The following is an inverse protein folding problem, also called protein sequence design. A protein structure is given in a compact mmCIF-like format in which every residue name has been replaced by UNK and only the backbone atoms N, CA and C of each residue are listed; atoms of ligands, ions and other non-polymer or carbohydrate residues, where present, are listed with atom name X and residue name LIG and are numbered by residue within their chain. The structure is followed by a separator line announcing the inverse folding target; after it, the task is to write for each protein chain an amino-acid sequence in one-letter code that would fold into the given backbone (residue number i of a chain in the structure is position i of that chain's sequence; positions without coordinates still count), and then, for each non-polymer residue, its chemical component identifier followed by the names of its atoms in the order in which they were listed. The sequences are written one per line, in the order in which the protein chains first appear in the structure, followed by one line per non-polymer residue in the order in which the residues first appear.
data_IF_107149692645
#
_entry.id   IF_107149692645
#
_cell.length_a   1.000
_cell.length_b   1.000
_cell.length_c   1.000
_cell.angle_alpha   90.00
_cell.angle_beta   90.00
_cell.angle_gamma   90.00
#
_symmetry.space_group_name_H-M   'P 1'
#
loop_
_entity.id
_entity.type
_entity.pdbx_description
1 polymer ?
#
# COMPACT_ATOMS: atom_id res chain seq x y z
N UNK A 1 -63.51 1.96 -30.57
CA UNK A 1 -62.67 2.12 -30.40
C UNK A 1 -61.20 1.84 -30.72
N UNK A 2 -60.12 2.28 -31.03
CA UNK A 2 -58.67 1.49 -31.40
C UNK A 2 -57.58 2.77 -31.92
N UNK A 3 -58.13 3.76 -32.24
CA UNK A 3 -56.68 4.49 -32.92
C UNK A 3 -56.35 6.09 -31.62
N UNK A 4 -57.66 6.42 -31.20
CA UNK A 4 -57.03 7.81 -30.68
C UNK A 4 -56.44 6.98 -29.22
N UNK A 5 -56.66 5.74 -28.17
CA UNK A 5 -56.49 5.18 -27.42
C UNK A 5 -54.58 5.12 -27.52
N UNK A 6 -54.46 4.19 -28.61
CA UNK A 6 -53.65 3.96 -29.04
C UNK A 6 -52.11 5.61 -28.87
N UNK A 7 -52.95 6.36 -29.76
CA UNK A 7 -51.66 7.37 -30.15
C UNK A 7 -51.38 8.25 -28.52
N UNK A 8 -52.67 8.07 -27.23
CA UNK A 8 -52.51 8.38 -26.46
C UNK A 8 -51.09 7.97 -25.51
N UNK A 9 -51.69 6.66 -25.88
CA UNK A 9 -50.30 6.21 -24.94
C UNK A 9 -49.12 5.91 -25.82
N UNK A 10 -48.91 5.96 -26.87
CA UNK A 10 -47.67 6.21 -27.88
C UNK A 10 -46.95 8.08 -27.19
N UNK A 11 -47.77 8.93 -27.08
CA UNK A 11 -47.71 10.19 -26.45
C UNK A 11 -47.04 9.99 -25.08
N UNK A 12 -47.89 8.98 -24.33
CA UNK A 12 -47.38 8.77 -22.88
C UNK A 12 -45.96 8.29 -22.90
N UNK A 13 -45.89 7.50 -22.93
CA UNK A 13 -44.64 6.31 -23.33
C UNK A 13 -42.97 6.96 -24.45
N UNK A 14 -43.45 8.13 -24.92
CA UNK A 14 -42.41 9.02 -25.52
C UNK A 14 -42.55 9.76 -24.63
N UNK A 15 -43.26 10.61 -23.36
CA UNK A 15 -43.27 11.37 -22.80
C UNK A 15 -41.81 10.75 -21.84
N UNK A 16 -42.35 9.54 -21.34
CA UNK A 16 -41.23 8.99 -20.16
C UNK A 16 -40.27 8.62 -20.68
N UNK A 17 -39.74 8.30 -21.98
CA UNK A 17 -38.59 8.03 -22.14
C UNK A 17 -37.96 9.10 -22.72
N UNK A 18 -38.61 10.29 -22.95
CA UNK A 18 -37.40 11.31 -23.27
C UNK A 18 -37.30 12.14 -22.10
N UNK A 19 -37.87 11.92 -20.64
CA UNK A 19 -37.72 12.13 -19.42
C UNK A 19 -36.76 11.26 -18.90
N UNK A 20 -36.88 9.89 -19.31
CA UNK A 20 -35.93 9.39 -18.79
C UNK A 20 -34.81 9.30 -19.41
N UNK A 21 -34.46 9.46 -20.83
CA UNK A 21 -33.34 9.92 -21.65
C UNK A 21 -32.80 11.26 -21.07
N UNK A 22 -33.40 12.37 -20.87
CA UNK A 22 -32.63 13.35 -20.53
C UNK A 22 -32.07 13.38 -19.19
N UNK A 23 -33.07 12.84 -18.61
CA UNK A 23 -32.13 12.49 -16.72
C UNK A 23 -31.01 12.10 -17.50
N UNK A 24 -30.85 10.28 -18.15
CA UNK A 24 -29.38 10.29 -18.14
C UNK A 24 -28.33 11.22 -18.55
N UNK A 25 -28.75 12.23 -19.49
CA UNK A 25 -27.45 12.55 -20.12
C UNK A 25 -27.08 13.73 -19.06
N UNK A 26 -28.00 13.99 -18.26
CA UNK A 26 -28.12 15.30 -17.32
C UNK A 26 -27.28 14.44 -15.91
N UNK A 27 -27.34 13.56 -15.85
CA UNK A 27 -26.24 12.48 -14.93
C UNK A 27 -24.79 11.80 -15.87
N UNK A 28 -24.46 12.17 -16.73
CA UNK A 28 -23.22 12.10 -17.41
C UNK A 28 -22.70 13.06 -17.77
N UNK A 29 -23.39 14.47 -18.10
CA UNK A 29 -22.65 15.42 -18.05
C UNK A 29 -22.54 16.00 -16.69
N UNK A 30 -22.90 16.05 -15.86
CA UNK A 30 -22.58 16.30 -14.63
C UNK A 30 -21.73 15.50 -14.17
N UNK A 31 -21.20 13.96 -14.31
CA UNK A 31 -20.36 12.90 -14.24
C UNK A 31 -19.14 13.52 -14.75
N UNK A 32 -19.12 14.21 -16.25
CA UNK A 32 -18.11 14.60 -16.49
C UNK A 32 -17.60 16.17 -16.23
N UNK A 33 -18.62 16.69 -16.11
CA UNK A 33 -18.26 18.20 -15.16
C UNK A 33 -17.40 17.54 -13.99
N UNK A 34 -17.54 17.36 -12.86
CA UNK A 34 -17.53 16.85 -11.84
C UNK A 34 -15.79 16.39 -12.22
N UNK A 35 -15.41 14.96 -12.99
CA UNK A 35 -14.32 14.44 -13.40
C UNK A 35 -13.08 15.86 -13.90
N UNK A 36 -13.94 16.26 -14.84
CA UNK A 36 -13.36 17.69 -15.57
C UNK A 36 -12.73 18.60 -14.23
N UNK A 37 -13.29 18.73 -13.30
CA UNK A 37 -12.97 19.66 -11.74
C UNK A 37 -11.91 18.55 -11.16
N UNK A 38 -12.19 17.43 -11.04
CA UNK A 38 -11.15 16.75 -10.55
C UNK A 38 -9.63 16.38 -11.16
N UNK A 39 -9.87 16.12 -12.86
CA UNK A 39 -8.49 16.81 -13.40
C UNK A 39 -7.48 17.93 -13.06
N UNK A 40 -8.68 18.81 -13.19
CA UNK A 40 -8.15 20.16 -13.31
C UNK A 40 -7.30 20.56 -12.13
N UNK A 41 -8.06 20.48 -11.04
CA UNK A 41 -7.33 20.24 -9.81
C UNK A 41 -5.98 19.26 -9.67
N UNK A 42 -5.98 18.38 -10.34
CA UNK A 42 -4.53 17.56 -9.82
C UNK A 42 -3.75 18.46 -10.82
N UNK A 43 -4.12 18.53 -12.12
CA UNK A 43 -3.20 19.10 -13.17
C UNK A 43 -2.49 20.45 -12.78
N UNK A 44 -3.38 21.50 -11.80
CA UNK A 44 -2.86 22.57 -11.14
C UNK A 44 -1.85 22.26 -10.28
N UNK A 45 -2.57 21.15 -9.51
CA UNK A 45 -1.29 21.04 -8.31
C UNK A 45 0.06 20.46 -8.78
N UNK A 46 -0.05 20.23 -9.68
CA UNK A 46 1.23 19.52 -10.83
C UNK A 46 1.93 21.11 -11.30
N UNK A 47 1.22 21.59 -11.53
CA UNK A 47 1.85 22.90 -12.22
C UNK A 47 2.56 23.63 -11.15
N UNK A 48 1.93 23.93 -9.94
CA UNK A 48 2.44 24.69 -9.35
C UNK A 48 3.66 23.83 -8.79
N UNK A 49 3.59 22.57 -8.59
CA UNK A 49 5.31 21.68 -8.24
C UNK A 49 6.34 22.11 -9.28
N UNK A 50 6.30 21.90 -10.14
CA UNK A 50 6.88 22.23 -11.35
C UNK A 50 7.36 23.62 -11.46
N UNK A 51 6.18 24.37 -11.03
CA UNK A 51 6.58 26.13 -11.04
C UNK A 51 7.67 26.42 -10.10
N UNK A 52 7.40 25.82 -8.77
CA UNK A 52 7.83 25.74 -7.52
C UNK A 52 10.10 25.49 -7.47
N UNK A 53 9.58 24.08 -8.52
CA UNK A 53 11.03 23.60 -9.00
C UNK A 53 11.55 24.49 -9.97
N UNK A 54 11.16 24.96 -10.87
CA UNK A 54 11.79 25.81 -12.37
C UNK A 54 12.37 26.97 -10.99
N UNK A 55 11.39 27.77 -10.57
CA UNK A 55 11.51 28.91 -9.85
C UNK A 55 12.89 28.72 -8.55
N UNK A 56 13.03 27.45 -8.37
CA UNK A 56 14.24 27.08 -7.19
C UNK A 56 15.20 26.88 -8.18
N UNK A 57 15.25 26.25 -9.32
CA UNK A 57 16.48 26.23 -9.95
C UNK A 57 16.84 27.67 -10.76
N UNK A 58 16.05 28.46 -11.10
CA UNK A 58 16.00 29.94 -11.85
C UNK A 58 16.68 30.47 -10.60
N UNK A 59 16.17 30.72 -8.96
CA UNK A 59 17.19 30.99 -7.80
C UNK A 59 18.18 30.64 -7.66
N UNK A 60 18.71 29.54 -7.74
CA UNK A 60 20.34 28.71 -7.91
C UNK A 60 20.95 29.05 -8.83
N UNK A 61 20.51 28.96 -9.80
CA UNK A 61 21.39 29.46 -11.29
C UNK A 61 21.72 30.62 -10.83
N UNK A 62 20.68 31.39 -10.81
CA UNK A 62 20.42 33.45 -10.36
C UNK A 62 22.33 33.83 -9.11
N UNK A 63 21.83 32.44 -8.03
CA UNK A 63 22.95 33.13 -7.18
C UNK A 63 24.49 32.59 -7.81
N UNK A 64 24.70 31.74 -8.51
CA UNK A 64 26.02 31.57 -9.29
C UNK A 64 26.33 32.59 -10.49
N UNK A 65 25.53 33.73 -10.95
CA UNK A 65 25.58 34.37 -11.63
C UNK A 65 26.17 36.13 -11.50
N UNK A 66 27.15 35.86 -11.92
CA UNK A 66 27.55 37.37 -12.01
C UNK A 66 26.95 38.09 -13.49
N UNK A 67 27.42 39.46 -13.32
CA UNK A 67 26.31 40.35 -14.45
C UNK A 67 27.08 40.24 -15.52
N UNK A 68 26.72 39.44 -16.82
CA UNK A 68 27.07 38.99 -17.92
C UNK A 68 26.92 37.32 -18.85
N UNK A 69 26.91 36.85 -18.02
CA UNK A 69 26.64 35.54 -18.83
C UNK A 69 25.58 34.85 -18.36
N UNK A 70 24.26 35.12 -19.76
CA UNK A 70 23.22 34.23 -20.03
C UNK A 70 22.83 33.09 -20.53
N UNK A 71 24.22 32.57 -21.13
CA UNK A 71 24.71 31.64 -22.19
C UNK A 71 23.97 30.18 -21.15
N UNK A 72 24.36 29.68 -20.10
CA UNK A 72 24.31 28.56 -19.07
C UNK A 72 22.45 28.67 -19.05
N UNK A 73 22.05 29.93 -18.84
CA UNK A 73 20.25 30.24 -18.51
C UNK A 73 19.81 29.50 -19.94
N UNK A 74 20.04 30.26 -20.88
CA UNK A 74 19.24 29.78 -22.33
C UNK A 74 19.31 27.98 -22.51
N UNK A 75 20.76 27.62 -22.43
CA UNK A 75 20.89 26.44 -22.22
C UNK A 75 20.33 25.45 -21.72
N UNK A 76 20.03 26.24 -20.20
CA UNK A 76 19.15 25.03 -19.24
C UNK A 76 17.34 25.22 -20.15
N UNK A 77 16.92 26.32 -20.05
CA UNK A 77 15.90 26.96 -20.43
C UNK A 77 15.25 25.96 -22.07
N UNK A 78 16.40 26.18 -22.89
CA UNK A 78 16.54 25.18 -24.34
C UNK A 78 16.20 23.98 -24.05
N UNK A 79 16.71 23.00 -23.02
CA UNK A 79 17.51 22.00 -23.07
C UNK A 79 15.70 21.43 -22.46
N UNK A 80 15.15 22.20 -21.22
CA UNK A 80 14.01 22.01 -20.42
C UNK A 80 12.37 21.75 -22.11
N UNK A 81 12.61 23.41 -22.69
CA UNK A 81 12.18 22.93 -23.99
C UNK A 81 11.90 21.58 -24.53
N UNK A 82 12.92 21.16 -24.52
CA UNK A 82 13.35 20.24 -26.22
C UNK A 82 12.80 18.61 -25.44
N UNK A 83 12.99 19.04 -23.94
CA UNK A 83 12.42 17.37 -23.17
C UNK A 83 11.12 18.15 -23.08
N UNK A 84 10.36 18.76 -23.04
CA UNK A 84 8.53 18.72 -23.35
C UNK A 84 8.08 18.57 -24.53
N UNK A 85 8.90 18.91 -25.58
CA UNK A 85 8.19 18.41 -26.80
C UNK A 85 8.59 17.46 -27.26
N UNK A 86 9.80 16.50 -27.01
CA UNK A 86 10.06 15.12 -27.00
C UNK A 86 9.33 14.17 -26.40
N UNK A 87 8.52 14.80 -24.93
CA UNK A 87 7.73 13.96 -24.21
C UNK A 87 5.92 13.97 -25.47
N UNK A 88 6.00 15.18 -25.55
CA UNK A 88 4.98 15.20 -26.37
C UNK A 88 4.89 14.46 -27.69
N UNK A 89 6.12 14.25 -28.43
CA UNK A 89 6.05 13.68 -29.65
C UNK A 89 5.82 11.81 -29.05
N UNK A 90 6.05 11.53 -27.96
CA UNK A 90 6.27 10.33 -27.55
C UNK A 90 4.95 10.09 -27.30
N UNK A 91 4.02 11.15 -26.63
CA UNK A 91 3.04 10.79 -26.86
C UNK A 91 1.84 10.54 -27.62
N UNK A 92 1.76 11.51 -28.98
CA UNK A 92 1.96 11.55 -30.27
C UNK A 92 1.91 10.28 -30.86
N UNK A 93 3.24 9.57 -30.59
CA UNK A 93 3.76 8.36 -31.24
C UNK A 93 3.29 6.88 -30.99
N UNK A 94 2.47 6.76 -30.58
CA UNK A 94 1.56 5.93 -30.18
C UNK A 94 0.62 5.17 -30.90
N UNK A 95 0.65 5.87 -31.72
CA UNK A 95 -0.82 5.30 -32.95
C UNK A 95 0.31 4.61 -33.92
N UNK A 96 0.51 3.74 -33.89
CA UNK A 96 1.33 2.62 -34.46
C UNK A 96 0.51 1.53 -34.99
N UNK A 97 -0.11 1.24 -35.85
CA UNK A 97 -0.81 0.02 -36.51
C UNK A 97 -0.33 -1.19 -36.57
N UNK A 98 -0.54 -2.01 -36.05
CA UNK A 98 -0.01 -3.49 -35.87
C UNK A 98 -1.29 -3.98 -36.44
N UNK A 99 -0.73 -5.16 -37.74
CA UNK A 99 -1.60 -5.98 -38.68
C UNK A 99 -1.32 -7.07 -38.32
N UNK A 100 -2.54 -7.85 -38.42
CA UNK A 100 -3.20 -9.31 -38.30
C UNK A 100 -2.22 -9.97 -39.20
N UNK A 101 -1.94 -11.24 -38.67
CA UNK A 101 -1.53 -12.41 -40.26
C UNK A 101 -2.63 -13.36 -40.06
N UNK A 102 -3.65 -14.05 -41.03
CA UNK A 102 -4.44 -14.86 -40.48
C UNK A 102 -3.17 -15.59 -40.88
N UNK A 103 -3.93 -17.00 -40.64
CA UNK A 103 -3.91 -18.73 -40.68
C UNK A 103 -4.08 -19.54 -40.04
N UNK A 104 -6.12 -19.50 -40.58
CA UNK A 104 -6.15 -21.03 -40.76
C UNK A 104 -6.65 -22.38 -39.59
N UNK A 105 -7.71 -22.50 -39.90
CA UNK A 105 -8.56 -23.20 -39.13
C UNK A 105 -8.04 -24.97 -39.53
N UNK A 106 -7.61 -25.75 -38.68
CA UNK A 106 -7.79 -27.00 -38.79
C UNK A 106 -8.40 -27.79 -37.56
N UNK A 107 -9.34 -28.22 -37.76
CA UNK A 107 -11.02 -28.53 -36.54
C UNK A 107 -9.88 -30.66 -36.71
N UNK A 108 -9.48 -30.19 -35.47
CA UNK A 108 -9.63 -31.80 -34.73
C UNK A 108 -10.00 -32.06 -33.66
N UNK A 109 -11.69 -32.71 -33.51
CA UNK A 109 -12.54 -33.21 -32.25
C UNK A 109 -11.41 -33.72 -31.09
N UNK A 110 -11.24 -33.87 -30.17
CA UNK A 110 -11.17 -34.90 -29.14
C UNK A 110 -11.47 -34.06 -27.70
N UNK A 111 -12.62 -34.50 -27.23
CA UNK A 111 -12.23 -34.45 -25.37
C UNK A 111 -12.68 -32.82 -25.14
N UNK A 112 -14.05 -32.94 -24.70
CA UNK A 112 -13.94 -31.49 -23.54
C UNK A 112 -14.14 -31.73 -22.25
N UNK A 113 -12.71 -31.15 -22.01
CA UNK A 113 -12.47 -30.87 -20.15
C UNK A 113 -12.94 -29.20 -20.21
N UNK A 114 -13.90 -29.31 -19.74
CA UNK A 114 -14.54 -27.76 -19.31
C UNK A 114 -13.70 -27.23 -17.80
N UNK A 115 -12.12 -26.76 -18.70
CA UNK A 115 -11.76 -25.48 -17.74
C UNK A 115 -12.65 -24.36 -17.56
N UNK A 116 -13.72 -23.76 -16.28
CA UNK A 116 -14.27 -23.21 -16.68
C UNK A 116 -12.82 -22.11 -16.13
N UNK A 117 -12.96 -20.99 -17.52
CA UNK A 117 -11.66 -19.55 -16.53
C UNK A 117 -12.14 -18.95 -15.17
N UNK A 118 -11.69 -19.04 -14.43
CA UNK A 118 -11.92 -18.73 -13.22
C UNK A 118 -10.94 -17.01 -12.87
N UNK A 119 -12.42 -16.50 -12.74
CA UNK A 119 -11.87 -14.77 -12.98
C UNK A 119 -10.90 -14.64 -11.89
N UNK A 120 -10.12 -13.98 -11.96
CA UNK A 120 -8.80 -13.78 -11.21
C UNK A 120 -8.81 -12.80 -10.10
N UNK A 121 -9.99 -12.06 -10.03
CA UNK A 121 -9.99 -11.06 -9.24
C UNK A 121 -11.03 -11.63 -8.37
N UNK A 122 -12.04 -12.69 -8.91
CA UNK A 122 -13.32 -13.06 -7.64
C UNK A 122 -11.98 -13.92 -6.78
N UNK A 123 -11.07 -14.82 -7.07
CA UNK A 123 -10.14 -15.27 -6.63
C UNK A 123 -9.36 -14.65 -5.49
N UNK A 124 -9.22 -13.47 -5.41
CA UNK A 124 -8.88 -12.90 -4.93
C UNK A 124 -9.69 -11.88 -3.78
N UNK A 125 -10.94 -11.52 -4.79
CA UNK A 125 -11.96 -11.20 -3.32
C UNK A 125 -12.52 -12.54 -2.59
N UNK A 126 -12.63 -13.21 -2.74
CA UNK A 126 -13.03 -14.70 -1.87
C UNK A 126 -12.05 -15.24 -0.70
N UNK A 127 -10.35 -14.68 -1.16
CA UNK A 127 -9.42 -14.90 -0.25
C UNK A 127 -9.19 -13.72 0.68
N UNK A 128 -9.55 -12.15 0.06
CA UNK A 128 -9.39 -11.33 1.04
C UNK A 128 -10.80 -11.51 1.89
N UNK A 129 -11.54 -11.76 2.03
CA UNK A 129 -12.99 -12.15 2.20
C UNK A 129 -13.13 -12.93 3.45
N UNK A 130 -12.48 -14.30 3.25
CA UNK A 130 -12.23 -15.46 4.38
C UNK A 130 -11.08 -14.99 5.54
N UNK A 131 -9.85 -14.39 4.70
CA UNK A 131 -8.97 -13.32 5.68
C UNK A 131 -9.58 -12.80 6.51
N UNK A 132 -10.71 -11.48 6.11
CA UNK A 132 -11.47 -10.33 6.99
C UNK A 132 -11.92 -11.37 8.16
N UNK A 133 -12.94 -12.22 7.36
CA UNK A 133 -13.94 -13.05 8.40
C UNK A 133 -13.06 -13.72 9.88
N UNK A 134 -11.85 -13.72 9.35
CA UNK A 134 -11.38 -14.95 10.56
C UNK A 134 -10.74 -14.27 11.40
N UNK A 135 -10.00 -13.02 10.82
CA UNK A 135 -9.09 -12.15 11.77
C UNK A 135 -9.31 -10.59 11.47
N UNK A 136 -10.73 -10.11 11.89
CA UNK A 136 -11.16 -8.78 11.83
C UNK A 136 -10.41 -7.84 12.78
N UNK A 137 -10.11 -8.46 14.27
CA UNK A 137 -9.88 -7.50 15.39
C UNK A 137 -7.91 -6.50 14.90
N UNK A 138 -7.23 -7.52 13.89
CA UNK A 138 -5.93 -7.17 13.40
C UNK A 138 -6.65 -5.66 12.03
N UNK A 139 -7.67 -5.98 11.70
CA UNK A 139 -7.78 -5.77 10.62
C UNK A 139 -8.40 -4.07 10.12
N UNK A 140 -8.56 -3.15 11.57
CA UNK A 140 -9.06 -2.22 11.65
C UNK A 140 -8.63 -1.13 10.71
N UNK A 141 -9.03 -0.35 9.14
CA UNK A 141 -8.36 0.35 8.98
C UNK A 141 -8.90 2.04 9.52
N UNK A 142 -7.69 2.82 9.57
CA UNK A 142 -7.62 3.84 10.65
C UNK A 142 -7.35 4.57 9.85
N UNK A 143 -7.55 6.29 8.83
CA UNK A 143 -7.13 7.29 8.58
C UNK A 143 -8.07 8.12 8.60
N UNK A 144 -7.38 9.18 7.41
CA UNK A 144 -8.59 11.01 7.37
C UNK A 144 -10.00 10.27 7.08
N UNK A 145 -10.45 9.37 6.47
CA UNK A 145 -11.51 8.83 6.08
C UNK A 145 -12.33 7.86 7.13
N UNK A 146 -11.30 7.31 8.08
CA UNK A 146 -12.00 5.75 8.94
C UNK A 146 -11.37 6.11 10.15
N UNK A 147 -12.05 7.22 11.42
CA UNK A 147 -11.49 7.35 12.15
C UNK A 147 -11.74 6.25 13.46
N UNK A 148 -10.42 5.87 14.41
CA UNK A 148 -10.43 5.29 15.41
C UNK A 148 -12.18 5.33 16.06
N UNK A 149 -12.64 3.65 16.20
CA UNK A 149 -13.85 3.72 16.92
C UNK A 149 -13.70 4.85 18.43
N UNK A 150 -15.05 5.18 18.42
CA UNK A 150 -15.08 5.99 20.03
C UNK A 150 -14.73 4.86 21.37
N UNK A 151 -14.22 5.28 22.41
CA UNK A 151 -14.30 4.48 23.60
C UNK A 151 -13.07 2.86 22.96
N UNK A 152 -12.28 3.04 21.82
CA UNK A 152 -11.26 1.64 21.47
C UNK A 152 -10.25 1.24 22.64
N UNK A 153 -10.45 0.45 23.07
CA UNK A 153 -9.13 0.02 23.64
C UNK A 153 -8.84 -1.28 23.68
N UNK A 154 -7.41 -1.37 24.29
CA UNK A 154 -6.48 -2.79 24.10
C UNK A 154 -5.48 -2.84 25.40
N UNK A 155 -5.34 -4.45 25.66
CA UNK A 155 -4.22 -4.44 26.68
C UNK A 155 -2.68 -3.87 26.32
N UNK A 156 -2.34 -3.04 27.05
CA UNK A 156 -0.90 -2.68 26.56
C UNK A 156 0.50 -3.51 27.32
N UNK A 157 0.96 -3.68 26.38
CA UNK A 157 2.33 -3.64 26.43
C UNK A 157 3.49 -2.91 26.40
N UNK A 158 4.06 -2.92 27.72
CA UNK A 158 5.36 -2.08 27.47
C UNK A 158 6.77 -2.37 26.89
N UNK A 159 7.29 -1.94 25.61
CA UNK A 159 8.51 -2.73 25.48
C UNK A 159 9.94 -2.22 26.16
N UNK A 160 10.77 -3.04 26.27
CA UNK A 160 12.20 -2.25 26.64
C UNK A 160 12.70 -1.06 26.44
N UNK A 161 12.14 -0.66 24.88
CA UNK A 161 12.46 0.42 24.41
C UNK A 161 11.30 1.76 25.27
N UNK A 162 10.38 1.78 26.12
CA UNK A 162 9.42 1.95 26.41
C UNK A 162 8.40 2.77 25.76
N UNK A 163 8.30 2.60 24.40
CA UNK A 163 7.13 2.68 23.84
C UNK A 163 5.74 1.80 24.18
N UNK A 164 4.72 1.86 23.97
CA UNK A 164 3.72 0.78 24.06
C UNK A 164 3.28 0.20 22.69
N UNK A 165 3.05 -1.05 22.92
CA UNK A 165 2.04 -1.68 21.84
C UNK A 165 1.13 -2.52 22.08
N UNK A 166 -0.17 -2.80 21.05
CA UNK A 166 -1.16 -3.71 21.71
C UNK A 166 -0.33 -5.18 22.02
N UNK A 167 -0.66 -5.71 23.73
CA UNK A 167 -0.17 -6.72 23.89
C UNK A 167 -0.39 -8.17 22.40
N UNK A 168 -1.22 -8.36 22.11
CA UNK A 168 -1.04 -9.23 20.90
C UNK A 168 -0.47 -9.19 20.07
N UNK A 169 0.43 -8.20 19.68
CA UNK A 169 0.83 -8.47 18.52
C UNK A 169 2.40 -8.39 19.05
N UNK A 170 2.58 -8.50 20.80
CA UNK A 170 3.93 -8.57 21.50
C UNK A 170 5.01 -9.64 20.92
N UNK A 171 4.30 -10.46 20.89
CA UNK A 171 4.84 -12.16 20.40
C UNK A 171 5.56 -12.05 19.02
N UNK A 172 4.76 -11.61 18.08
CA UNK A 172 5.16 -11.57 16.52
C UNK A 172 5.77 -10.24 16.41
N UNK A 173 5.82 -9.19 17.41
CA UNK A 173 6.77 -8.33 17.14
C UNK A 173 8.10 -8.60 17.79
N UNK A 174 8.39 -9.41 18.94
CA UNK A 174 9.50 -9.96 19.27
C UNK A 174 10.33 -10.63 18.46
N UNK A 175 9.54 -11.59 17.78
CA UNK A 175 9.59 -12.61 16.27
C UNK A 175 10.71 -11.97 15.21
N UNK A 176 10.28 -10.89 15.13
CA UNK A 176 10.57 -10.48 14.09
C UNK A 176 11.75 -9.52 14.40
N UNK A 177 11.49 -9.01 15.33
CA UNK A 177 12.92 -7.80 15.94
C UNK A 177 14.46 -8.95 16.30
N UNK A 178 13.75 -10.40 16.59
CA UNK A 178 15.17 -11.19 17.02
C UNK A 178 15.38 -11.47 16.11
N UNK A 179 14.36 -12.31 14.77
CA UNK A 179 15.11 -12.63 13.74
C UNK A 179 16.08 -11.28 12.75
N UNK A 180 15.38 -10.33 12.65
CA UNK A 180 16.14 -8.95 12.54
C UNK A 180 17.64 -9.30 13.03
N UNK A 181 17.55 -9.43 14.63
CA UNK A 181 19.12 -9.26 15.06
C UNK A 181 20.11 -10.62 14.86
N UNK A 182 19.09 -12.20 13.94
CA UNK A 182 19.55 -13.22 14.18
C UNK A 182 20.26 -12.76 12.64
N UNK A 183 19.64 -11.89 11.70
CA UNK A 183 20.44 -11.99 10.66
C UNK A 183 21.60 -10.57 10.65
N UNK A 184 21.85 -10.55 11.44
CA UNK A 184 22.88 -9.40 11.75
C UNK A 184 22.58 -7.66 12.16
N UNK A 185 21.69 -7.26 11.91
CA UNK A 185 20.99 -6.16 11.72
C UNK A 185 20.83 -5.82 13.35
N UNK A 186 21.20 -4.57 13.43
CA UNK A 186 20.29 -3.96 14.77
C UNK A 186 19.85 -2.75 14.58
N UNK A 187 18.64 -2.60 15.69
CA UNK A 187 17.50 -2.13 15.25
C UNK A 187 17.32 -1.03 16.00
N UNK A 188 16.60 -0.11 16.22
CA UNK A 188 15.85 0.84 17.04
C UNK A 188 14.11 1.51 16.98
N UNK A 189 13.82 1.11 17.69
CA UNK A 189 11.93 1.51 17.53
C UNK A 189 12.43 3.05 17.58
N UNK A 190 11.15 3.66 17.43
CA UNK A 190 10.75 5.21 16.95
C UNK A 190 9.98 5.51 17.51
N UNK A 191 8.92 4.63 17.62
CA UNK A 191 7.47 5.16 17.66
C UNK A 191 6.44 3.79 18.13
N UNK A 192 5.50 3.81 18.87
CA UNK A 192 4.25 2.67 19.21
C UNK A 192 3.28 3.46 19.53
N UNK A 193 2.11 3.04 20.45
CA UNK A 193 1.05 3.55 20.59
C UNK A 193 1.48 5.46 20.62
N UNK A 194 -0.11 5.81 20.06
CA UNK A 194 0.04 7.45 20.46
C UNK A 194 -1.53 7.68 21.09
N UNK A 195 -2.26 7.83 21.79
CA UNK A 195 -3.35 8.03 22.63
C UNK A 195 -4.29 8.72 21.18
N UNK A 196 -5.58 8.51 21.24
CA UNK A 196 -6.30 8.88 20.08
C UNK A 196 -6.59 10.18 20.07
N UNK A 197 -7.10 10.91 21.44
CA UNK A 197 -7.40 12.24 21.82
C UNK A 197 -5.96 13.44 21.11
N UNK A 198 -4.10 12.59 21.12
CA UNK A 198 -3.19 13.08 20.90
C UNK A 198 -3.26 13.62 19.21
N UNK A 199 -3.34 15.11 18.91
CA UNK A 199 -2.73 15.44 17.67
C UNK A 199 -1.77 14.37 16.82
N UNK A 200 -1.92 14.05 15.83
CA UNK A 200 -0.99 13.10 14.80
C UNK A 200 -1.01 11.56 15.30
N UNK A 201 -2.54 11.20 16.18
CA UNK A 201 -2.27 9.90 16.58
C UNK A 201 -2.42 8.71 15.57
N UNK A 202 -3.51 9.05 14.76
CA UNK A 202 -3.72 8.17 13.40
C UNK A 202 -3.53 6.87 13.57
N UNK A 203 -2.71 5.78 12.82
CA UNK A 203 -2.86 4.38 13.06
C UNK A 203 -1.86 4.29 14.50
N UNK A 204 -1.14 5.07 15.07
CA UNK A 204 -0.71 4.38 16.04
C UNK A 204 -1.79 4.22 17.40
N UNK A 205 -2.75 5.25 17.29
CA UNK A 205 -4.12 4.81 18.47
C UNK A 205 -4.32 3.75 18.15
N UNK A 206 -4.14 2.34 17.30
CA UNK A 206 -4.67 1.08 17.43
C UNK A 206 -3.75 0.62 18.32
N UNK A 207 -2.46 1.14 18.84
CA UNK A 207 -1.89 0.17 19.13
C UNK A 207 -1.09 -1.48 18.30
N UNK A 208 -1.17 -0.92 17.04
CA UNK A 208 -0.93 -2.36 15.95
C UNK A 208 0.20 -2.17 15.25
N UNK A 209 0.38 -0.34 15.09
CA UNK A 209 1.35 0.19 13.70
C UNK A 209 2.55 0.34 15.28
N UNK A 210 3.70 0.71 14.67
CA UNK A 210 4.75 0.92 15.21
C UNK A 210 5.88 1.32 14.27
N UNK A 211 7.15 2.61 14.77
CA UNK A 211 8.03 2.28 13.98
C UNK A 211 9.06 1.99 14.49
N UNK A 212 10.02 1.21 13.30
CA UNK A 212 11.20 0.73 13.46
C UNK A 212 12.50 1.18 12.77
N UNK A 213 14.01 1.34 12.88
CA UNK A 213 14.52 1.65 12.40
C UNK A 213 16.10 0.75 12.23
N UNK A 214 17.13 0.40 11.14
CA UNK A 214 18.44 0.68 11.51
C UNK A 214 18.81 1.23 13.22
N UNK A 215 19.84 0.74 14.01
CA UNK A 215 20.44 1.53 14.89
C UNK A 215 21.18 2.93 14.63
N UNK A 216 21.05 3.94 15.54
CA UNK A 216 21.38 5.31 15.26
C UNK A 216 20.89 6.32 14.09
N UNK A 217 19.63 5.68 13.21
CA UNK A 217 19.19 6.94 12.54
C UNK A 217 18.41 7.97 13.43
N UNK A 218 19.25 9.04 13.04
CA UNK A 218 18.97 10.42 13.35
C UNK A 218 17.53 10.88 12.98
N UNK A 219 17.43 10.68 11.52
CA UNK A 219 16.48 11.56 11.13
C UNK A 219 15.75 10.68 10.00
N UNK A 220 14.27 10.45 10.29
CA UNK A 220 13.50 10.03 8.87
C UNK A 220 12.78 10.16 8.01
N UNK A 221 14.55 9.77 7.26
CA UNK A 221 14.59 10.70 5.31
C UNK A 221 13.80 9.03 4.90
N UNK A 222 13.38 8.85 4.19
CA UNK A 222 12.27 7.67 3.24
C UNK A 222 14.16 7.33 2.47
N UNK A 223 14.50 8.52 1.92
CA UNK A 223 15.70 8.06 0.81
C UNK A 223 16.82 7.74 1.53
N UNK A 224 16.89 7.77 2.61
CA UNK A 224 18.27 7.29 3.57
C UNK A 224 17.83 5.78 4.41
N UNK A 225 16.52 5.62 4.80
CA UNK A 225 16.28 4.54 5.82
C UNK A 225 15.77 3.37 4.64
N UNK A 226 14.97 3.58 3.87
CA UNK A 226 15.12 2.49 2.92
C UNK A 226 16.12 1.87 2.09
N UNK A 227 17.38 2.68 1.76
CA UNK A 227 18.79 1.65 1.33
C UNK A 227 19.13 1.30 2.72
N UNK A 228 19.16 1.53 4.07
CA UNK A 228 19.85 0.37 5.60
C UNK A 228 19.60 -0.84 5.17
N UNK A 229 20.37 -1.54 5.40
CA UNK A 229 20.21 -3.17 5.17
C UNK A 229 19.25 -3.63 6.43
N UNK A 230 19.17 -3.20 7.69
CA UNK A 230 18.32 -3.58 8.90
C UNK A 230 16.71 -3.15 8.34
N UNK A 231 16.13 -1.82 7.22
CA UNK A 231 15.19 -1.59 7.06
C UNK A 231 14.48 -2.59 5.47
N UNK A 232 16.03 -3.06 4.80
CA UNK A 232 15.33 -3.43 3.81
C UNK A 232 15.35 -4.93 4.02
N UNK A 233 15.44 -5.47 5.05
CA UNK A 233 15.28 -6.85 6.04
C UNK A 233 13.91 -6.76 6.32
N UNK A 234 13.61 -5.80 7.08
CA UNK A 234 12.28 -5.53 7.75
C UNK A 234 11.30 -5.40 6.66
N UNK A 235 11.43 -4.75 5.71
CA UNK A 235 10.85 -4.50 4.34
C UNK A 235 10.16 -5.95 3.94
N UNK A 236 11.56 -6.51 3.70
CA UNK A 236 11.33 -7.87 3.11
C UNK A 236 10.92 -8.72 3.71
N UNK A 237 10.71 -8.96 4.96
CA UNK A 237 10.60 -10.03 5.64
C UNK A 237 9.30 -10.15 6.91
N UNK A 238 8.92 -9.37 7.34
CA UNK A 238 8.09 -8.15 7.95
C UNK A 238 6.72 -9.06 7.85
N UNK A 239 6.17 -9.75 6.47
CA UNK A 239 5.01 -10.13 6.38
C UNK A 239 5.03 -11.64 7.18
N UNK A 240 6.10 -12.47 7.11
CA UNK A 240 6.56 -13.72 7.91
C UNK A 240 5.89 -13.14 8.81
N UNK A 241 5.46 -12.30 10.12
CA UNK A 241 5.29 -12.14 11.37
C UNK A 241 4.01 -11.30 11.10
N UNK A 242 3.10 -11.26 10.57
CA UNK A 242 2.16 -10.51 10.70
C UNK A 242 1.85 -8.89 10.02
N UNK A 243 2.80 -8.31 10.06
CA UNK A 243 3.29 -6.78 9.66
C UNK A 243 3.38 -6.43 8.32
N UNK A 244 3.00 -5.45 7.94
CA UNK A 244 3.08 -4.81 6.78
C UNK A 244 4.44 -3.32 6.34
N UNK A 245 4.71 -3.44 5.42
CA UNK A 245 4.88 -2.14 5.45
C UNK A 245 3.53 -1.29 5.24
N UNK A 246 3.32 -0.10 5.91
CA UNK A 246 2.10 -0.09 6.01
C UNK A 246 2.03 1.07 4.81
N UNK A 247 3.15 1.89 4.49
CA UNK A 247 2.74 3.11 3.72
C UNK A 247 4.27 3.01 2.49
N UNK A 248 3.91 1.67 1.76
CA UNK A 248 4.65 1.73 0.51
C UNK A 248 5.04 2.31 -0.42
N UNK A 249 6.17 2.81 -1.39
CA UNK A 249 6.76 3.22 -2.46
C UNK A 249 5.09 3.29 -3.76
N UNK A 250 4.99 4.47 -3.77
CA UNK A 250 4.24 4.14 -5.47
C UNK A 250 2.72 3.73 -5.33
N UNK A 251 2.47 3.82 -3.49
CA UNK A 251 0.89 3.58 -3.30
C UNK A 251 0.69 5.09 -2.62
N UNK A 252 0.98 6.22 -2.61
CA UNK A 252 1.11 7.39 -1.98
C UNK A 252 -0.24 7.83 -2.50
N UNK A 253 -0.93 7.98 -3.61
CA UNK A 253 -2.21 7.92 -3.91
C UNK A 253 -3.59 7.03 -3.57
N UNK A 254 -3.41 6.25 -2.75
CA UNK A 254 -3.93 5.46 -2.25
C UNK A 254 -4.16 5.46 -1.04
N UNK A 255 -3.07 5.12 -0.39
CA UNK A 255 -2.92 6.07 1.33
C UNK A 255 -2.74 7.28 1.91
N UNK A 256 -2.44 7.94 0.88
CA UNK A 256 -2.59 9.64 1.41
C UNK A 256 -0.97 9.86 2.04
N UNK A 257 -0.30 8.62 2.11
CA UNK A 257 1.36 9.01 3.05
C UNK A 257 2.01 9.14 1.83
N UNK A 258 3.33 9.46 2.47
CA UNK A 258 4.68 9.06 1.42
C UNK A 258 4.58 7.65 2.00
N UNK A 259 6.07 7.53 1.16
CA UNK A 259 6.48 6.06 1.72
C UNK A 259 7.38 6.20 3.31
N UNK A 260 7.29 5.35 3.21
CA UNK A 260 7.86 5.30 5.24
C UNK A 260 8.30 4.16 5.58
N UNK A 261 9.60 3.58 4.93
CA UNK A 261 10.51 2.56 5.02
C UNK A 261 10.29 2.42 6.88
N UNK A 262 10.38 2.74 7.79
CA UNK A 262 10.09 2.72 8.87
C UNK A 262 8.72 2.08 9.66
N UNK A 263 7.43 2.82 9.07
CA UNK A 263 5.94 2.58 9.54
C UNK A 263 5.51 1.10 9.08
N UNK A 264 5.18 0.19 10.15
CA UNK A 264 4.75 -1.20 10.34
C UNK A 264 3.11 -0.99 10.81
N UNK A 265 2.69 -1.84 10.04
CA UNK A 265 1.16 -2.32 10.66
C UNK A 265 1.18 -3.80 10.68
N UNK A 266 0.69 -4.19 12.05
CA UNK A 266 -0.08 -5.35 12.39
C UNK A 266 -1.15 -5.86 11.76
N UNK A 267 -1.21 -6.72 11.21
CA UNK A 267 -2.99 -7.37 10.27
C UNK A 267 -3.01 -8.40 10.57
N UNK A 268 -1.91 -9.23 11.02
CA UNK A 268 -2.12 -10.84 11.14
C UNK A 268 -1.72 -11.35 10.13
N UNK A 269 -1.10 -12.65 10.08
CA UNK A 269 -0.14 -13.15 9.38
C UNK A 269 -0.27 -13.54 7.66
N UNK A 270 -2.01 -14.55 7.82
CA UNK A 270 -2.45 -14.37 6.82
C UNK A 270 -2.58 -13.25 6.03
N UNK A 271 -3.02 -12.34 6.77
CA UNK A 271 -3.46 -10.84 5.55
C UNK A 271 -2.10 -10.59 5.26
N UNK A 272 -0.75 -10.18 6.42
CA UNK A 272 0.13 -10.07 5.79
C UNK A 272 1.41 -10.42 4.35
N UNK A 273 0.61 -11.69 4.89
CA UNK A 273 1.34 -12.56 3.27
C UNK A 273 0.13 -12.15 2.21
N UNK A 274 -1.03 -12.18 2.17
CA UNK A 274 -1.71 -12.32 1.12
C UNK A 274 -1.35 -10.64 0.79
N UNK A 275 -1.10 -9.89 1.51
CA UNK A 275 -1.30 -8.03 1.15
C UNK A 275 0.09 -8.05 0.24
N UNK A 276 1.39 -8.71 0.70
CA UNK A 276 2.85 -8.71 0.31
C UNK A 276 2.85 -9.27 -0.96
N UNK A 277 2.13 -10.85 -0.69
CA UNK A 277 2.38 -11.47 -2.46
C UNK A 277 1.61 -10.85 -3.68
N UNK A 278 0.35 -10.24 -2.79
CA UNK A 278 -0.29 -9.43 -3.93
C UNK A 278 -0.11 -8.13 -4.49
N UNK A 279 1.26 -7.41 -3.44
CA UNK A 279 1.56 -6.11 -3.80
C UNK A 279 0.34 -5.21 -2.99
N UNK A 280 -0.57 -5.62 -2.01
CA UNK A 280 -1.60 -4.78 -1.76
C UNK A 280 -1.67 -3.23 -0.36
N UNK A 281 -1.75 -2.62 -0.60
CA UNK A 281 -2.31 -1.59 0.97
C UNK A 281 -3.72 -1.88 1.50
N UNK A 282 -3.48 -1.81 2.70
CA UNK A 282 -4.89 -2.19 3.73
C UNK A 282 -5.78 -1.51 2.76
N UNK A 283 -5.76 -0.38 2.11
CA UNK A 283 -6.93 0.34 1.53
C UNK A 283 -7.43 -0.65 0.39
N UNK A 284 -6.53 -1.06 -0.51
CA UNK A 284 -6.99 -2.08 -1.20
C UNK A 284 -7.48 -3.61 -1.05
N UNK A 285 -6.81 -4.01 0.26
CA UNK A 285 -7.53 -5.12 0.77
C UNK A 285 -8.97 -5.22 0.80
N UNK A 286 -9.47 -3.82 1.77
CA UNK A 286 -10.58 -3.70 2.18
C UNK A 286 -11.38 -3.52 0.47
N UNK A 287 -10.49 -2.68 -0.36
CA UNK A 287 -11.21 -2.72 -1.71
C UNK A 287 -11.90 -4.18 -2.25
N UNK A 288 -11.13 -5.28 -2.13
CA UNK A 288 -11.65 -6.83 -2.50
C UNK A 288 -12.50 -7.20 -1.47
N UNK A 289 -12.45 -6.93 0.13
CA UNK A 289 -13.30 -7.20 0.98
C UNK A 289 -15.17 -6.66 0.31
N UNK A 290 -15.16 -5.56 -0.23
CA UNK A 290 -16.15 -4.75 -0.37
C UNK A 290 -16.61 -5.08 -1.81
N UNK A 291 -16.15 -6.20 -2.54
CA UNK A 291 -16.56 -6.83 -3.63
C UNK A 291 -16.00 -5.58 -5.27
N UNK A 292 -14.92 -5.05 -4.72
CA UNK A 292 -14.14 -4.59 -5.75
C UNK A 292 -13.64 -4.64 -6.66
N UNK A 293 -12.58 -4.37 -7.51
CA UNK A 293 -10.90 -5.11 -8.10
C UNK A 293 -9.84 -4.08 -7.83
N UNK A 294 -8.79 -4.97 -7.70
CA UNK A 294 -7.38 -3.98 -7.81
C UNK A 294 -6.24 -4.40 -8.82
N UNK A 295 -5.97 -3.37 -9.09
CA UNK A 295 -4.69 -3.81 -9.90
C UNK A 295 -3.64 -4.49 -9.13
N UNK A 296 -3.67 -5.54 -9.37
CA UNK A 296 -1.96 -6.41 -8.80
C UNK A 296 -1.08 -6.22 -10.58
N UNK A 297 0.06 -6.00 -10.40
CA UNK A 297 1.05 -5.90 -10.96
C UNK A 297 1.57 -7.41 -10.58
N UNK A 298 2.10 -7.92 -11.56
CA UNK A 298 2.75 -9.34 -11.11
C UNK A 298 3.92 -9.37 -10.64
N UNK A 299 4.05 -9.05 -9.18
CA UNK A 299 5.25 -9.36 -8.62
C UNK A 299 6.01 -10.64 -8.60
N UNK A 300 6.95 -11.03 -9.16
CA UNK A 300 8.15 -12.00 -9.25
C UNK A 300 7.76 -13.14 -7.91
N UNK A 301 7.65 -13.83 -8.04
CA UNK A 301 7.89 -14.81 -6.60
C UNK A 301 9.09 -14.31 -6.08
N UNK A 302 9.36 -13.59 -4.73
CA UNK A 302 9.92 -13.77 -3.53
C UNK A 302 9.44 -14.86 -2.80
N UNK A 303 9.92 -15.94 -2.41
CA UNK A 303 9.34 -16.55 -1.33
C UNK A 303 10.16 -15.91 -0.23
N UNK A 304 9.31 -16.08 0.67
CA UNK A 304 9.77 -15.97 2.08
C UNK A 304 10.34 -16.89 2.76
N UNK A 305 11.78 -17.29 2.88
CA UNK A 305 12.39 -17.90 3.89
C UNK A 305 12.55 -18.08 4.94
N UNK A 306 12.38 -19.46 5.26
CA UNK A 306 12.04 -19.69 6.89
C UNK A 306 10.67 -19.97 7.94
N UNK A 307 10.16 -20.69 7.75
CA UNK A 307 9.12 -21.21 8.64
C UNK A 307 10.61 -21.70 10.26
N UNK A 308 9.74 -20.96 11.21
CA UNK A 308 10.61 -20.83 12.42
C UNK A 308 10.51 -21.75 13.32
N UNK A 309 9.17 -22.98 13.04
CA UNK A 309 8.76 -23.60 13.35
C UNK A 309 8.87 -25.38 13.79
N UNK A 310 10.04 -25.60 13.28
CA UNK A 310 10.61 -26.78 13.18
C UNK A 310 11.76 -27.37 13.87
N UNK A 311 11.20 -27.25 15.28
CA UNK A 311 11.68 -27.99 16.46
C UNK A 311 11.21 -29.22 16.71
N UNK A 312 12.19 -30.40 16.03
CA UNK A 312 11.70 -31.81 15.99
C UNK A 312 11.56 -32.33 17.75
N UNK A 313 10.35 -32.92 17.92
CA UNK A 313 10.22 -33.60 19.45
C UNK A 313 11.00 -34.56 19.27
N UNK A 314 12.25 -35.16 20.20
CA UNK A 314 12.15 -36.27 20.40
C UNK A 314 11.70 -36.39 22.50
N UNK A 315 10.77 -37.58 22.46
CA UNK A 315 10.91 -37.72 23.79
C UNK A 315 11.56 -38.81 24.65
N UNK A 316 11.54 -38.76 26.28
CA UNK A 316 12.56 -38.62 27.07
C UNK A 316 12.94 -39.92 27.69
N UNK A 317 13.90 -40.09 28.07
CA UNK A 317 14.18 -41.25 28.96
C UNK A 317 15.34 -41.48 29.63
N UNK A 318 16.29 -40.62 30.82
CA UNK A 318 16.48 -41.28 31.74
C UNK A 318 16.66 -39.66 32.97
N UNK A 319 16.45 -40.90 33.91
CA UNK A 319 16.71 -39.39 35.74
C UNK A 319 17.72 -39.87 36.05
N UNK A 320 18.34 -38.75 36.55
CA UNK A 320 19.18 -38.47 37.69
C UNK A 320 19.47 -37.26 38.60
N UNK A 321 18.87 -37.64 39.76
CA UNK A 321 19.24 -36.48 40.74
C UNK A 321 20.43 -35.27 40.82
N UNK A 322 20.30 -33.98 41.29
CA UNK A 322 21.23 -33.02 41.91
C UNK A 322 20.56 -31.79 42.26
N UNK A 323 19.99 -31.66 43.39
CA UNK A 323 19.50 -30.37 43.90
C UNK A 323 20.71 -29.32 44.05
N UNK A 324 20.64 -28.26 43.27
CA UNK A 324 20.99 -26.70 44.15
C UNK A 324 20.19 -25.31 43.37
N UNK A 325 19.57 -24.91 43.96
CA UNK A 325 19.43 -23.54 43.99
C UNK A 325 20.62 -22.70 43.35
N UNK A 326 20.31 -21.65 42.46
CA UNK A 326 20.19 -20.23 42.14
C UNK A 326 19.54 -19.46 40.51
N UNK A 327 18.91 -18.53 41.20
CA UNK A 327 18.24 -17.28 39.91
C UNK A 327 18.57 -17.38 38.80
N UNK A 328 17.81 -17.38 38.41
CA UNK A 328 17.17 -16.99 36.45
C UNK A 328 17.80 -15.53 36.27
N UNK A 329 18.77 -14.90 36.25
CA UNK A 329 19.55 -14.15 35.39
C UNK A 329 19.03 -14.05 33.55
N UNK A 330 18.57 -13.14 32.91
CA UNK A 330 18.38 -13.26 31.35
C UNK A 330 19.30 -12.40 31.18
N UNK A 331 20.33 -12.81 29.95
CA UNK A 331 21.91 -12.22 29.53
C UNK A 331 21.69 -10.85 28.30
N UNK A 332 21.03 -9.90 29.25
CA UNK A 332 20.84 -8.69 28.20
C UNK A 332 21.12 -7.70 29.57
N UNK A 333 21.31 -7.99 30.51
CA UNK A 333 22.59 -6.86 31.25
C UNK A 333 23.45 -6.40 31.21
N UNK A 334 23.87 -5.98 29.62
CA UNK A 334 24.75 -5.29 29.71
C UNK A 334 24.20 -4.31 28.13
N UNK A 335 23.97 -2.75 28.55
CA UNK A 335 24.40 -2.15 27.86
C UNK A 335 23.52 -0.71 28.16
N UNK A 336 24.21 0.50 28.66
CA UNK A 336 23.66 1.63 29.60
C UNK A 336 23.88 2.74 27.79
#
# INVERSE_FOLDING_TARGET
MEKNEVWENIKKYAKVFFQGVGLFFAYVFHYIAVFAKFVYKHLKKLFKKLYRIIRRHIRRVKKHMKAGDYSLLFYTVLGVVIFIVLLVLLIHGISGKKKTPNATTTEAASEASTTEEVDPQAVLREQATYIYQNNPDYLMLVNDTNPIPDGYTFEQHTLNSGYIVDERIYNDLLAMLEACNAAGSEYTIKGGYISADTEGSGEYATGLAFDVTAHDVAELDPAVVSQLPTNQWLMQNCSSFGFIVRYPEGKESITGHNFEPWHFRYVGRDAAVFMTTNNLTLEEFYTLVNGGSVSTATATSATPAVDPTAVTAEDPSATTEATTEATTENPLDILN
#
